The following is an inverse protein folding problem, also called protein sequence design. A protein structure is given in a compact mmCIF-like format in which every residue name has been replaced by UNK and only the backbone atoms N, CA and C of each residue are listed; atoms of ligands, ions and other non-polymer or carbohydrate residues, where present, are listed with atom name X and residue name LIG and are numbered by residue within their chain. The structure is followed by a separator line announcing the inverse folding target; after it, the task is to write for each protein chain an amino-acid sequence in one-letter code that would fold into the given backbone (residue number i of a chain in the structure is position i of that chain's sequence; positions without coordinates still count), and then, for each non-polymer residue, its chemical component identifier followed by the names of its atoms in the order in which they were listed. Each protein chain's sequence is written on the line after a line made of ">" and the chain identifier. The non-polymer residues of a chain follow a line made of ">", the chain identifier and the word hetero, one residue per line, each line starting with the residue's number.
data_IF_054180272929
#
_entry.id   IF_054180272929
#
_cell.length_a   1.000
_cell.length_b   1.000
_cell.length_c   1.000
_cell.angle_alpha   90.00
_cell.angle_beta   90.00
_cell.angle_gamma   90.00
#
_symmetry.space_group_name_H-M   'P 1'
#
loop_
_entity.id
_entity.type
_entity.pdbx_description
1 polymer ?
#
# COMPACT_ATOMS: atom_id res chain seq x y z
N UNK A 1 3.39 10.27 -14.26
CA UNK A 1 4.49 9.76 -13.77
C UNK A 1 3.86 8.19 -13.36
N UNK A 2 3.67 6.99 -14.00
CA UNK A 2 3.41 5.87 -13.63
C UNK A 2 4.00 5.76 -12.13
N UNK A 3 3.47 5.46 -10.88
CA UNK A 3 3.86 4.79 -9.61
C UNK A 3 3.63 3.67 -9.43
N UNK A 4 4.04 3.00 -8.55
CA UNK A 4 3.37 1.59 -7.71
C UNK A 4 3.49 1.70 -6.43
N UNK A 5 2.29 0.91 -6.12
CA UNK A 5 2.30 0.87 -4.44
C UNK A 5 2.16 -0.52 -4.15
N UNK A 6 2.41 -1.38 -2.94
CA UNK A 6 2.09 -2.44 -2.99
C UNK A 6 1.16 -2.52 -1.74
N UNK A 7 0.15 -3.37 -2.48
CA UNK A 7 -1.22 -4.02 -1.64
C UNK A 7 -0.71 -5.29 -0.93
N UNK A 8 -1.59 -5.58 0.39
CA UNK A 8 -1.74 -6.98 0.73
C UNK A 8 -3.09 -7.41 0.17
N UNK A 9 -3.12 -8.28 -0.21
CA UNK A 9 -4.38 -9.01 -0.39
C UNK A 9 -3.59 -10.81 -0.53
N UNK A 10 -4.91 -11.69 0.39
CA UNK A 10 -4.64 -12.54 0.85
C UNK A 10 -3.45 -13.05 1.10
N UNK A 11 -2.82 -12.37 2.46
CA UNK A 11 -1.34 -12.57 2.91
C UNK A 11 -0.16 -12.36 1.76
N UNK A 12 -0.29 -11.84 0.84
CA UNK A 12 0.49 -11.50 -0.10
C UNK A 12 0.49 -10.30 -0.90
N UNK A 13 2.11 -9.99 -1.18
CA UNK A 13 1.99 -8.37 -1.52
C UNK A 13 1.59 -8.51 -2.91
N UNK A 14 0.63 -7.44 -3.72
CA UNK A 14 0.61 -7.26 -4.70
C UNK A 14 0.59 -6.15 -5.68
N UNK A 15 1.42 -5.74 -6.56
CA UNK A 15 1.72 -4.66 -6.63
C UNK A 15 0.82 -3.79 -8.34
N UNK A 16 0.58 -2.73 -7.38
CA UNK A 16 -0.46 -1.80 -7.73
C UNK A 16 -0.16 -0.43 -8.79
N UNK A 17 -0.34 -0.58 -9.96
CA UNK A 17 0.10 1.13 -10.46
C UNK A 17 -0.97 1.77 -10.20
N UNK A 18 -0.18 3.31 -10.07
CA UNK A 18 -0.68 4.62 -9.78
C UNK A 18 -0.17 5.42 -10.68
N UNK A 19 -1.52 6.54 -10.36
CA UNK A 19 -0.76 8.19 -10.60
C UNK A 19 -0.92 8.69 -9.11
N UNK A 20 0.15 9.43 -9.51
CA UNK A 20 0.35 10.42 -8.46
C UNK A 20 -0.73 11.45 -8.86
N UNK A 21 -1.51 11.79 -8.07
CA UNK A 21 -2.48 13.07 -8.29
C UNK A 21 -1.37 14.11 -7.57
N UNK A 22 -1.59 14.21 -6.19
CA UNK A 22 -0.99 15.34 -5.09
C UNK A 22 -0.14 14.59 -4.36
N UNK A 23 1.25 15.45 -3.41
CA UNK A 23 1.81 15.31 -2.52
C UNK A 23 2.04 16.42 -1.61
N UNK A 24 0.98 15.71 -0.43
CA UNK A 24 1.48 17.43 0.39
C UNK A 24 2.37 16.86 1.97
N UNK A 25 2.46 17.11 2.76
CA UNK A 25 3.55 16.80 3.47
C UNK A 25 2.84 15.92 5.00
N UNK A 26 3.70 14.91 4.56
CA UNK A 26 3.16 13.51 5.02
C UNK A 26 1.94 12.80 4.51
N UNK A 27 1.85 12.81 3.19
CA UNK A 27 0.44 11.98 2.42
C UNK A 27 0.62 12.23 1.33
N UNK A 28 0.45 11.61 0.17
CA UNK A 28 0.29 11.36 -1.17
C UNK A 28 -1.20 10.78 -1.68
N UNK A 29 -1.68 12.04 -2.37
CA UNK A 29 -3.03 11.54 -2.95
C UNK A 29 -2.55 10.83 -4.42
N UNK A 30 -3.34 9.27 -4.47
CA UNK A 30 -2.89 8.73 -5.71
C UNK A 30 -4.33 8.15 -6.53
N UNK A 31 -4.34 7.89 -7.66
CA UNK A 31 -5.33 7.56 -8.51
C UNK A 31 -4.79 6.07 -9.04
N UNK A 32 -5.49 5.23 -8.64
CA UNK A 32 -5.32 3.56 -9.15
C UNK A 32 -6.44 2.43 -8.75
N UNK A 33 -6.30 1.46 -8.79
CA UNK A 33 -7.64 0.22 -8.80
C UNK A 33 -7.24 0.30 -7.02
N UNK A 34 -7.00 0.98 -6.04
CA UNK A 34 -7.34 0.85 -4.82
C UNK A 34 -8.62 0.87 -4.05
N UNK A 35 -8.97 0.65 -3.24
CA UNK A 35 -10.59 0.13 -2.30
C UNK A 35 -10.22 0.41 -1.08
N UNK A 36 -10.59 1.40 -0.41
CA UNK A 36 -11.19 1.62 1.07
C UNK A 36 -11.09 0.14 1.87
N UNK A 37 -10.30 -0.05 2.63
CA UNK A 37 -9.67 -1.58 3.22
C UNK A 37 -8.38 -1.95 2.96
N UNK A 38 -8.36 -1.54 1.77
CA UNK A 38 -6.51 -2.08 1.13
C UNK A 38 -5.78 -2.00 2.39
N UNK A 39 -5.06 -2.97 2.59
CA UNK A 39 -3.56 -2.93 3.23
C UNK A 39 -2.39 -2.58 2.61
N UNK A 40 -1.42 -1.53 2.44
CA UNK A 40 -0.48 -0.44 1.98
C UNK A 40 0.33 -0.71 2.64
N UNK A 41 1.64 -1.62 2.02
CA UNK A 41 2.91 -1.55 2.36
C UNK A 41 3.55 0.16 2.50
N UNK A 42 4.20 0.43 3.39
CA UNK A 42 4.50 2.04 3.67
C UNK A 42 6.20 1.94 3.97
N UNK A 43 6.65 0.69 4.43
CA UNK A 43 8.02 0.83 4.71
C UNK A 43 8.96 -0.93 4.24
N UNK A 44 9.51 -1.09 3.81
CA UNK A 44 10.59 -2.07 3.54
C UNK A 44 10.10 -2.73 2.42
N UNK A 45 9.41 -1.62 1.26
CA UNK A 45 8.90 -1.96 -0.20
C UNK A 45 9.84 -2.31 -1.16
N UNK A 46 11.40 -2.38 -0.74
CA UNK A 46 12.19 -2.16 -1.64
C UNK A 46 12.56 -4.20 -1.61
N UNK A 47 11.84 -4.89 -0.92
CA UNK A 47 12.40 -6.11 -0.79
C UNK A 47 11.04 -7.14 -1.40
N UNK A 48 10.37 -6.50 -1.98
CA UNK A 48 8.54 -7.25 -2.53
C UNK A 48 8.64 -7.33 -3.46
N UNK A 49 8.51 -8.89 -3.81
CA UNK A 49 8.22 -9.37 -5.36
C UNK A 49 6.50 -9.78 -5.12
N UNK A 50 6.06 -9.40 -6.58
CA UNK A 50 4.41 -9.77 -6.46
C UNK A 50 4.41 -11.59 -6.00
N UNK A 51 3.43 -11.44 -5.70
CA UNK A 51 2.89 -12.98 -4.58
C UNK A 51 3.80 -13.27 -3.30
N UNK A 52 4.70 -12.55 -3.06
CA UNK A 52 5.44 -13.29 -1.89
C UNK A 52 4.85 -12.78 -1.04
N UNK A 53 4.95 -13.75 0.24
CA UNK A 53 4.03 -13.96 1.25
C UNK A 53 4.76 -12.67 2.16
N UNK A 54 3.59 -11.91 3.40
CA UNK A 54 4.13 -11.06 4.02
C UNK A 54 3.39 -11.48 5.34
N UNK A 55 4.07 -10.95 6.00
CA UNK A 55 3.71 -10.62 7.86
C UNK A 55 3.77 -9.61 7.88
N UNK A 56 1.95 -8.91 8.40
CA UNK A 56 1.67 -7.79 8.70
C UNK A 56 2.41 -7.03 10.44
N UNK A 57 3.30 -6.71 10.54
CA UNK A 57 3.66 -5.73 11.52
C UNK A 57 3.06 -4.45 11.36
N UNK A 58 2.87 -4.14 13.06
CA UNK A 58 1.76 -3.02 12.97
C UNK A 58 0.32 -2.74 12.48
N UNK A 59 -0.46 -3.58 12.76
CA UNK A 59 -1.77 -3.26 12.34
C UNK A 59 -1.70 -1.85 13.08
N UNK A 60 -2.72 -0.68 12.77
CA UNK A 60 -2.95 0.58 13.20
C UNK A 60 -3.88 0.42 13.68
N UNK A 61 -4.42 -0.40 14.72
CA UNK A 61 -5.60 -0.87 15.46
C UNK A 61 -6.63 -0.11 15.53
N UNK A 62 -7.55 -0.90 15.02
CA UNK A 62 -9.32 0.01 15.11
C UNK A 62 -9.08 1.56 15.93
N UNK A 63 -9.51 2.15 14.71
CA UNK A 63 -10.08 3.40 15.07
C UNK A 63 -10.98 3.88 16.26
N UNK A 64 -10.65 3.33 17.47
CA UNK A 64 -11.26 3.44 18.51
C UNK A 64 -11.34 4.82 19.52
N UNK A 65 -11.51 6.40 18.73
CA UNK A 65 -11.73 7.27 19.49
C UNK A 65 -13.10 7.67 19.03
#
# INVERSE_FOLDING_TARGET
>A
GELYVWRIRDGKAEQVAVSMIRRSAGTVLVDGQLSQGDQIVVEGTQRLEPGQPVEVVGEMGDGTS
#
